data_IF_247537497173
#
_entry.id   IF_247537497173
#
_cell.length_a   1.000
_cell.length_b   1.000
_cell.length_c   1.000
_cell.angle_alpha   90.00
_cell.angle_beta   90.00
_cell.angle_gamma   90.00
#
_symmetry.space_group_name_H-M   'P 1'
#
loop_
_entity.id
_entity.type
_entity.pdbx_description
1 polymer ?
#
# COMPACT_ATOMS: atom_id res chain seq x y z
N UNK A 1 13.15 -11.39 1.44
CA UNK A 1 12.75 -12.58 1.14
C UNK A 1 11.08 -12.46 1.23
N UNK A 2 10.07 -12.64 2.09
CA UNK A 2 8.70 -12.05 2.81
C UNK A 2 8.34 -10.69 1.95
N UNK A 3 9.05 -9.42 2.11
CA UNK A 3 8.58 -8.69 1.23
C UNK A 3 8.48 -8.63 -0.09
N UNK A 4 9.52 -9.57 -1.24
CA UNK A 4 9.12 -9.88 -2.53
C UNK A 4 7.55 -10.50 -2.31
N UNK A 5 7.59 -11.46 -1.47
CA UNK A 5 6.68 -12.54 -1.67
C UNK A 5 5.08 -11.41 -1.64
N UNK A 6 5.29 -10.64 -0.66
CA UNK A 6 3.97 -10.28 -0.51
C UNK A 6 3.37 -8.99 -1.41
N UNK A 7 4.75 -8.62 -2.00
CA UNK A 7 5.01 -7.51 -3.35
C UNK A 7 4.18 -8.52 -4.68
N UNK A 8 4.87 -9.57 -4.74
CA UNK A 8 3.68 -10.41 -5.97
C UNK A 8 2.58 -10.95 -5.44
N UNK A 9 2.17 -11.14 -4.39
CA UNK A 9 0.96 -11.16 -3.87
C UNK A 9 0.03 -10.53 -4.23
N UNK A 10 0.19 -9.24 -4.13
CA UNK A 10 0.11 -8.01 -4.05
C UNK A 10 -0.72 -7.99 -5.21
N UNK A 11 0.36 -7.68 -6.06
CA UNK A 11 0.07 -8.03 -7.69
C UNK A 11 -0.76 -9.00 -8.44
N UNK A 12 -0.52 -10.19 -7.85
CA UNK A 12 -1.22 -10.96 -8.29
C UNK A 12 -2.93 -11.24 -7.83
N UNK A 13 -2.95 -10.75 -6.43
CA UNK A 13 -4.84 -10.57 -5.98
C UNK A 13 -5.34 -9.42 -7.01
N UNK A 14 -4.13 -8.41 -6.99
CA UNK A 14 -5.25 -7.10 -7.82
C UNK A 14 -5.64 -7.48 -9.51
N UNK A 15 -5.37 -8.47 -10.30
CA UNK A 15 -6.14 -8.60 -11.30
C UNK A 15 -6.83 -10.36 -11.05
N UNK A 16 -7.00 -10.84 -10.10
CA UNK A 16 -7.97 -11.80 -9.57
C UNK A 16 -9.10 -10.97 -9.51
N UNK A 17 -10.41 -12.01 -8.74
CA UNK A 17 -11.80 -11.66 -8.64
C UNK A 17 -11.34 -11.83 -6.84
N UNK A 18 -10.13 -11.79 -6.49
CA UNK A 18 -10.51 -11.66 -5.14
C UNK A 18 -9.46 -10.12 -4.89
N UNK A 19 -9.52 -8.58 -5.57
CA UNK A 19 -8.97 -7.75 -5.35
C UNK A 19 -9.46 -6.98 -4.16
N UNK A 20 -10.64 -7.52 -3.53
CA UNK A 20 -10.92 -6.69 -2.34
C UNK A 20 -10.14 -7.14 -1.26
N UNK A 21 -9.09 -8.72 -1.38
CA UNK A 21 -8.30 -8.61 -0.52
C UNK A 21 -7.00 -7.88 -0.29
N UNK A 22 -6.82 -6.91 -1.49
CA UNK A 22 -5.90 -6.64 -1.96
C UNK A 22 -5.80 -5.21 -1.13
N UNK A 23 -6.44 -4.56 -0.48
CA UNK A 23 -6.72 -2.89 0.45
C UNK A 23 -6.14 -3.11 1.62
N UNK A 24 -6.76 -4.48 2.02
CA UNK A 24 -6.08 -4.53 3.80
C UNK A 24 -4.51 -5.00 3.84
N UNK A 25 -3.99 -5.93 2.82
CA UNK A 25 -3.15 -6.32 2.53
C UNK A 25 -2.27 -5.35 2.31
N UNK A 26 -2.39 -4.23 1.21
CA UNK A 26 -1.92 -3.34 0.68
C UNK A 26 -1.31 -2.22 2.06
N UNK A 27 -2.40 -2.40 2.97
CA UNK A 27 -2.46 -1.24 4.20
C UNK A 27 -1.29 -1.59 5.00
N UNK A 28 -1.30 -3.25 5.49
CA UNK A 28 -0.49 -3.58 6.06
C UNK A 28 0.74 -3.51 5.82
N UNK A 29 1.17 -3.61 4.25
CA UNK A 29 2.68 -3.44 3.90
C UNK A 29 3.10 -2.27 3.94
N UNK A 30 2.05 -1.39 3.37
CA UNK A 30 2.79 0.14 3.79
C UNK A 30 2.83 0.20 5.15
N UNK A 31 2.42 0.03 6.21
CA UNK A 31 2.91 0.33 7.52
C UNK A 31 4.43 -0.83 8.02
N UNK A 32 4.30 -1.80 7.73
CA UNK A 32 5.38 -2.64 7.86
C UNK A 32 6.87 -2.54 6.93
N UNK A 33 6.40 -2.21 5.85
CA UNK A 33 7.85 -1.76 4.86
C UNK A 33 7.24 -0.36 3.98
N UNK A 34 8.17 -0.01 3.17
CA UNK A 34 8.15 1.35 2.01
C UNK A 34 7.16 0.71 1.20
N UNK A 35 6.22 1.82 1.08
CA UNK A 35 5.24 1.46 0.40
C UNK A 35 5.09 1.81 -1.09
N UNK A 36 6.00 2.63 -1.66
CA UNK A 36 6.69 3.48 -2.57
C UNK A 36 6.61 2.21 -4.07
N UNK A 37 6.91 0.63 -3.57
CA UNK A 37 6.71 -0.25 -4.75
C UNK A 37 5.00 -0.14 -5.11
N UNK A 38 4.46 -0.06 -3.97
CA UNK A 38 2.53 -0.23 -4.65
C UNK A 38 2.65 0.49 -5.47
N UNK A 39 3.09 1.77 -5.51
CA UNK A 39 2.68 2.89 -6.66
C UNK A 39 3.22 2.60 -8.14
N UNK A 40 4.05 2.16 -8.05
CA UNK A 40 4.39 1.17 -9.62
C UNK A 40 3.82 0.42 -9.80
N UNK A 41 3.20 -0.73 -8.70
CA UNK A 41 1.96 -1.93 -9.46
C UNK A 41 0.81 -1.02 -9.40
N UNK A 42 0.08 -0.06 -8.94
CA UNK A 42 -1.00 0.38 -9.21
C UNK A 42 -0.88 1.46 -10.70
N UNK A 43 0.44 1.74 -10.99
CA UNK A 43 0.52 2.53 -12.42
C UNK A 43 0.40 1.62 -13.71
N UNK A 44 1.14 0.23 -13.01
CA UNK A 44 0.68 -0.90 -14.51
C UNK A 44 -0.52 -1.61 -14.28
N UNK A 45 -1.34 -1.29 -13.28
CA UNK A 45 -2.54 -1.43 -12.77
C UNK A 45 -3.52 -1.14 -13.91
N UNK A 46 -3.14 0.21 -13.11
CA UNK A 46 -4.19 1.43 -14.40
C UNK A 46 -3.58 0.83 -16.17
N UNK A 47 -2.68 1.19 -16.39
CA UNK A 47 -2.16 1.07 -17.42
C UNK A 47 -2.91 -0.40 -17.52
N UNK A 48 -3.09 -1.37 -17.23
CA UNK A 48 -3.54 -2.75 -17.91
C UNK A 48 -4.63 -2.66 -18.18
N UNK A 49 -5.68 -1.88 -17.18
CA UNK A 49 -6.82 -1.65 -17.54
C UNK A 49 -7.62 -0.31 -18.32
N UNK A 50 -6.11 -0.30 -19.42
CA UNK A 50 -6.25 0.84 -20.24
C UNK A 50 -6.93 2.68 -19.28
N UNK A 51 -6.37 2.07 -18.16
CA UNK A 51 -6.87 3.71 -17.50
C UNK A 51 -5.87 4.71 -18.19
N UNK A 52 -4.75 4.53 -18.80
CA UNK A 52 -3.85 5.81 -19.58
C UNK A 52 -5.06 6.55 -19.99
N UNK A 53 -6.28 5.94 -21.08
CA UNK A 53 -6.88 7.12 -21.59
C UNK A 53 -8.28 7.53 -20.75
N UNK A 54 -7.65 7.21 -19.76
CA UNK A 54 -9.06 7.95 -18.58
C UNK A 54 -7.90 8.06 -17.76
N UNK A 55 -8.59 8.35 -16.39
CA UNK A 55 -8.03 9.13 -14.81
C UNK A 55 -7.60 7.73 -14.30
N UNK A 56 -6.48 7.68 -14.01
CA UNK A 56 -5.54 6.48 -13.13
C UNK A 56 -5.53 6.56 -11.80
N UNK A 57 -7.33 5.93 -11.33
CA UNK A 57 -8.21 6.14 -10.06
C UNK A 57 -6.64 5.39 -9.19
N UNK A 58 -6.64 4.20 -9.53
CA UNK A 58 -5.53 3.23 -8.66
C UNK A 58 -4.19 4.20 -8.47
N UNK A 59 -3.77 4.37 -9.33
CA UNK A 59 -2.56 5.48 -8.80
C UNK A 59 -2.47 6.32 -7.82
N UNK A 60 -3.68 7.34 -8.34
CA UNK A 60 -4.14 8.49 -7.31
C UNK A 60 -4.25 7.96 -5.88
N UNK A 61 -5.17 6.57 -5.95
CA UNK A 61 -5.69 5.98 -4.50
C UNK A 61 -4.42 5.63 -3.70
N UNK A 62 -3.39 4.78 -4.27
CA UNK A 62 -2.06 4.64 -3.95
C UNK A 62 -1.16 5.62 -3.25
N UNK A 63 -0.98 6.51 -4.53
CA UNK A 63 0.33 7.51 -4.00
C UNK A 63 -0.33 8.03 -2.51
N UNK A 64 -1.79 8.64 -2.74
CA UNK A 64 -2.24 9.41 -1.53
C UNK A 64 -2.70 8.29 0.21
N UNK A 65 -2.80 7.31 -0.63
CA UNK A 65 -2.80 6.02 0.98
C UNK A 65 -1.16 6.25 1.67
N UNK A 66 -0.21 6.08 0.39
CA UNK A 66 1.17 5.97 1.06
C UNK A 66 1.77 7.20 1.78
N UNK A 67 1.65 8.15 1.02
CA UNK A 67 1.26 9.68 2.01
C UNK A 67 0.48 9.76 3.30
N UNK A 68 -0.16 9.53 3.67
CA UNK A 68 -1.42 9.01 4.58
C UNK A 68 -0.51 8.46 5.45
N UNK A 69 -0.07 7.18 5.05
CA UNK A 69 0.69 5.78 6.00
C UNK A 69 1.97 6.60 6.44
N UNK A 70 2.64 7.32 5.41
CA UNK A 70 4.05 7.88 6.19
C UNK A 70 3.41 9.33 6.97
N UNK A 71 2.69 9.53 6.94
CA UNK A 71 2.20 10.72 7.86
C UNK A 71 1.97 10.47 9.04
N UNK A 72 1.11 9.36 9.20
CA UNK A 72 0.55 8.10 10.59
C UNK A 72 1.29 7.61 11.19
N UNK A 73 2.59 7.06 10.29
CA UNK A 73 3.49 5.71 11.09
C UNK A 73 4.69 6.93 12.23
N UNK A 74 4.85 7.71 12.19
CA UNK A 74 5.71 8.18 13.24
C UNK A 74 4.49 9.06 14.04
N UNK A 75 3.66 9.31 14.31
CA UNK A 75 2.86 9.71 15.22
C UNK A 75 2.39 8.93 15.98
N UNK A 76 1.65 7.63 15.56
CA UNK A 76 1.63 5.66 15.84
C UNK A 76 2.50 5.01 16.58
N UNK A 77 3.69 5.20 16.04
CA UNK A 77 5.03 4.52 17.02
C UNK A 77 5.40 5.46 18.32
N UNK A 78 5.22 6.90 18.12
CA UNK A 78 5.44 7.88 19.15
C UNK A 78 4.21 7.14 20.23
N UNK A 79 3.50 6.86 19.98
CA UNK A 79 2.37 6.88 20.84
C UNK A 79 2.62 5.50 22.04
N UNK A 80 3.08 4.27 21.30
CA UNK A 80 3.74 2.97 21.61
C UNK A 80 4.54 3.30 22.64
N UNK A 81 5.82 4.05 21.83
CA UNK A 81 6.91 4.18 22.86
C UNK A 81 6.98 5.09 24.50
N UNK A 82 5.75 5.94 24.70
CA UNK A 82 5.25 7.09 25.49
C UNK A 82 4.65 5.95 26.50
N UNK A 83 3.81 4.63 26.16
CA UNK A 83 3.19 4.18 27.21
C UNK A 83 4.28 3.06 27.49
N UNK A 84 5.27 2.65 27.15
CA UNK A 84 6.44 1.91 27.54
C UNK A 84 7.34 2.36 28.33
N UNK A 85 7.41 4.23 28.67
CA UNK A 85 7.61 4.91 29.77
C UNK A 85 7.31 5.46 30.47
N UNK A 86 5.98 4.96 30.75
CA UNK A 86 5.06 5.16 31.87
C UNK A 86 4.36 3.54 33.10
N UNK A 87 4.81 2.22 32.45
CA UNK A 87 4.95 1.31 32.85
C UNK A 87 6.35 1.26 33.73
#
# INVERSE_FOLDING_TARGET
MLRILLFILITFLIITPLYWLVIPIALWYMFKFTGYELILVAILTDGYFGAFNSIPILSIITISAVFLVDLLKPSLLMYTKNDEMVS
#
